data_IF_124177687250
#
_entry.id   IF_124177687250
#
_cell.length_a   1.000
_cell.length_b   1.000
_cell.length_c   1.000
_cell.angle_alpha   90.00
_cell.angle_beta   90.00
_cell.angle_gamma   90.00
#
_symmetry.space_group_name_H-M   'P 1'
#
loop_
_entity.id
_entity.type
_entity.pdbx_description
1 polymer ?
#
# COMPACT_ATOMS: atom_id res chain seq x y z
N UNK A 1 10.61 48.20 44.27
CA UNK A 1 12.02 48.84 45.03
C UNK A 1 12.50 48.44 46.51
N UNK A 2 13.39 47.12 46.20
CA UNK A 2 14.95 47.21 47.15
C UNK A 2 15.59 46.38 46.76
N UNK A 3 16.85 46.98 46.57
CA UNK A 3 18.10 46.32 46.47
C UNK A 3 18.92 45.79 47.18
N UNK A 4 19.59 44.76 46.60
CA UNK A 4 20.84 44.53 46.78
C UNK A 4 20.93 43.67 48.30
N UNK A 5 22.00 42.07 48.44
CA UNK A 5 22.84 41.77 49.02
C UNK A 5 23.50 40.36 48.35
N UNK A 6 24.86 40.78 47.77
CA UNK A 6 25.77 39.83 46.82
C UNK A 6 26.28 39.04 48.39
N UNK A 7 26.38 37.85 48.72
CA UNK A 7 27.24 36.98 49.42
C UNK A 7 28.27 35.82 48.36
N UNK A 8 29.39 36.38 48.04
CA UNK A 8 30.58 35.33 47.51
C UNK A 8 30.71 34.08 48.83
N UNK A 9 31.43 33.22 48.16
CA UNK A 9 32.22 32.18 48.61
C UNK A 9 31.86 30.93 48.77
N UNK A 10 32.52 30.22 47.55
CA UNK A 10 33.28 29.36 47.48
C UNK A 10 34.46 28.52 48.67
N UNK A 11 33.60 27.62 48.94
CA UNK A 11 34.24 25.74 49.43
C UNK A 11 33.55 24.75 49.55
N UNK A 12 33.65 23.62 48.72
CA UNK A 12 35.11 22.74 48.32
C UNK A 12 34.67 22.00 47.60
N UNK A 13 35.34 21.16 46.23
CA UNK A 13 36.92 20.64 46.90
C UNK A 13 36.56 19.73 47.98
N UNK A 14 35.99 18.72 47.89
CA UNK A 14 35.64 17.18 48.30
C UNK A 14 35.00 16.56 48.17
N UNK A 15 35.29 15.39 46.40
CA UNK A 15 34.53 14.01 46.02
C UNK A 15 35.40 13.57 45.84
N UNK A 16 36.31 13.00 46.21
CA UNK A 16 37.77 12.30 46.28
C UNK A 16 37.55 10.54 46.09
N UNK A 17 37.85 10.27 45.00
CA UNK A 17 37.81 8.82 44.59
C UNK A 17 37.06 7.66 45.21
N UNK A 18 35.74 7.88 44.68
CA UNK A 18 35.19 6.15 44.81
C UNK A 18 34.80 5.60 43.72
N UNK A 19 35.77 6.23 42.64
CA UNK A 19 35.36 4.98 41.55
C UNK A 19 35.74 3.71 41.74
N UNK A 20 35.23 2.89 42.62
CA UNK A 20 35.23 1.63 42.49
C UNK A 20 35.28 1.03 41.31
N UNK A 21 36.75 0.71 40.89
CA UNK A 21 36.73 -0.98 39.53
C UNK A 21 35.51 -1.80 40.40
N UNK A 22 34.25 -1.53 40.46
CA UNK A 22 33.22 -3.05 40.31
C UNK A 22 33.12 -3.61 38.81
N UNK A 23 33.62 -4.94 38.84
CA UNK A 23 33.68 -5.15 37.24
C UNK A 23 32.82 -5.06 36.69
N UNK A 24 31.98 -4.50 35.58
CA UNK A 24 31.18 -4.72 34.80
C UNK A 24 30.65 -6.22 34.04
N UNK A 25 30.69 -7.31 35.17
CA UNK A 25 29.63 -7.88 35.29
C UNK A 25 28.18 -7.39 34.60
N UNK A 26 28.31 -7.88 33.15
CA UNK A 26 26.82 -7.39 32.26
C UNK A 26 25.18 -7.85 33.18
N UNK A 27 25.03 -6.83 33.83
CA UNK A 27 23.41 -6.58 34.55
C UNK A 27 22.33 -7.23 33.40
N UNK A 28 22.34 -8.89 33.94
CA UNK A 28 21.78 -9.68 33.11
C UNK A 28 20.33 -9.36 34.44
N UNK A 29 20.12 -7.98 33.95
CA UNK A 29 18.66 -7.40 34.54
C UNK A 29 17.29 -8.93 33.81
N UNK A 30 16.88 -9.20 34.63
CA UNK A 30 15.55 -10.11 33.63
C UNK A 30 14.96 -9.70 32.48
N UNK A 31 16.02 -10.31 31.70
CA UNK A 31 15.64 -10.30 30.36
C UNK A 31 14.24 -11.46 30.33
N UNK A 32 13.31 -11.09 30.77
CA UNK A 32 12.14 -11.58 30.57
C UNK A 32 12.05 -11.59 29.25
N UNK A 33 12.64 -12.50 28.58
CA UNK A 33 12.29 -12.47 27.03
C UNK A 33 10.80 -12.92 26.83
N UNK A 34 10.02 -11.59 26.02
CA UNK A 34 8.58 -11.36 25.85
C UNK A 34 8.55 -12.37 24.64
N UNK A 35 8.99 -13.30 24.15
CA UNK A 35 9.15 -14.37 22.86
C UNK A 35 7.02 -13.61 22.05
N UNK A 36 7.46 -12.41 21.43
CA UNK A 36 5.80 -12.43 20.54
C UNK A 36 5.93 -13.70 19.64
N UNK A 37 5.06 -14.59 20.22
CA UNK A 37 4.54 -15.18 18.93
C UNK A 37 3.26 -14.51 17.74
N UNK A 38 4.14 -14.01 17.25
CA UNK A 38 3.68 -13.70 15.89
C UNK A 38 2.72 -14.83 15.38
N UNK A 39 1.43 -14.58 14.86
CA UNK A 39 1.10 -15.46 13.88
C UNK A 39 1.35 -15.26 12.67
N UNK A 40 1.55 -16.59 12.22
CA UNK A 40 2.64 -16.76 10.85
C UNK A 40 1.21 -16.22 9.71
N UNK A 41 0.45 -16.48 10.20
CA UNK A 41 -0.85 -15.56 9.39
C UNK A 41 -0.65 -13.96 9.01
N UNK A 42 -0.53 -13.68 10.25
CA UNK A 42 -0.63 -12.13 10.33
C UNK A 42 1.06 -11.80 9.77
N UNK A 43 2.29 -12.08 10.07
CA UNK A 43 3.38 -11.72 9.50
C UNK A 43 3.68 -12.27 8.04
N UNK A 44 2.73 -12.85 7.37
CA UNK A 44 2.72 -13.34 6.02
C UNK A 44 1.89 -12.41 5.22
N UNK A 45 0.72 -11.85 5.73
CA UNK A 45 -0.41 -11.05 4.98
C UNK A 45 0.68 -9.71 4.85
N UNK A 46 1.16 -8.95 6.18
CA UNK A 46 2.10 -8.14 6.20
C UNK A 46 3.22 -8.09 5.26
N UNK A 47 3.79 -9.21 4.86
CA UNK A 47 4.96 -9.73 3.95
C UNK A 47 4.20 -8.93 2.33
N UNK A 48 2.90 -9.74 2.08
CA UNK A 48 2.48 -9.61 1.08
C UNK A 48 1.76 -8.51 1.01
N UNK A 49 1.89 -7.50 1.66
CA UNK A 49 1.09 -5.94 1.69
C UNK A 49 2.49 -5.48 1.07
N UNK A 50 3.65 -5.66 1.98
CA UNK A 50 4.59 -4.75 1.76
C UNK A 50 4.99 -4.82 0.32
N UNK A 51 5.04 -6.13 -0.52
CA UNK A 51 5.15 -6.72 -1.59
C UNK A 51 4.17 -5.51 -3.02
N UNK A 52 2.69 -5.42 -2.11
CA UNK A 52 1.65 -4.85 -3.46
C UNK A 52 2.27 -3.00 -2.99
N UNK A 53 2.73 -2.49 -2.10
CA UNK A 53 3.10 -1.29 -1.74
C UNK A 53 4.18 -0.48 -2.60
N UNK A 54 5.18 -1.65 -2.67
CA UNK A 54 6.20 -1.56 -3.31
C UNK A 54 6.18 -1.76 -4.90
N UNK A 55 5.02 -2.26 -5.39
CA UNK A 55 4.84 -2.49 -6.85
C UNK A 55 5.13 -3.84 -7.11
N UNK A 56 5.61 -4.71 -6.49
CA UNK A 56 6.31 -6.42 -6.62
C UNK A 56 4.87 -6.84 -6.60
N UNK A 57 4.08 -6.65 -7.55
CA UNK A 57 2.36 -7.09 -8.03
C UNK A 57 2.67 -8.55 -8.45
N UNK A 58 3.53 -8.70 -9.28
CA UNK A 58 3.80 -10.29 -9.84
C UNK A 58 4.43 -11.17 -8.50
N UNK A 59 5.30 -10.90 -7.48
CA UNK A 59 5.67 -11.47 -6.29
C UNK A 59 4.94 -11.87 -5.41
N UNK A 60 3.76 -10.81 -5.52
CA UNK A 60 2.36 -11.11 -4.58
C UNK A 60 1.30 -12.44 -4.90
N UNK A 61 1.22 -12.11 -5.60
CA UNK A 61 0.31 -12.95 -6.89
C UNK A 61 1.42 -14.57 -7.01
N UNK A 62 2.61 -14.50 -7.12
CA UNK A 62 3.18 -15.95 -6.83
C UNK A 62 3.47 -16.45 -5.50
N UNK A 63 2.78 -15.49 -4.25
CA UNK A 63 3.12 -15.76 -2.88
C UNK A 63 1.93 -16.65 -2.39
N UNK A 64 0.99 -16.13 -2.99
CA UNK A 64 -0.32 -16.42 -2.78
C UNK A 64 -0.65 -17.87 -3.43
N UNK A 65 0.11 -17.95 -5.02
CA UNK A 65 -0.56 -19.69 -5.28
C UNK A 65 0.75 -20.22 -4.89
N UNK A 66 1.30 -20.07 -4.48
CA UNK A 66 2.74 -21.24 -3.06
C UNK A 66 2.67 -21.64 -1.92
N UNK A 67 1.08 -20.67 -1.81
CA UNK A 67 0.44 -21.31 -0.39
C UNK A 67 -1.41 -21.73 -0.60
N UNK A 68 -1.23 -22.04 -2.41
CA UNK A 68 -2.40 -22.74 -2.81
C UNK A 68 -3.78 -22.01 -2.66
N UNK A 69 -3.70 -20.41 -2.86
CA UNK A 69 -4.95 -19.41 -2.50
C UNK A 69 -5.43 -19.65 -3.96
N UNK A 70 -6.51 -20.63 -4.44
CA UNK A 70 -7.12 -20.53 -5.64
C UNK A 70 -7.29 -19.60 -6.07
N UNK A 71 -7.16 -18.11 -6.98
CA UNK A 71 -7.66 -17.67 -7.38
C UNK A 71 -9.25 -18.11 -8.02
N UNK A 72 -10.79 -17.44 -7.98
CA UNK A 72 -11.70 -17.78 -8.07
C UNK A 72 -12.69 -18.35 -7.09
N UNK A 73 -11.57 -19.01 -6.14
CA UNK A 73 -12.79 -20.08 -5.04
C UNK A 73 -12.81 -19.16 -4.23
N UNK A 74 -12.25 -18.03 -3.68
CA UNK A 74 -12.79 -17.63 -2.27
C UNK A 74 -13.02 -16.05 -2.62
N UNK A 75 -13.92 -15.95 -1.72
CA UNK A 75 -15.05 -14.72 -1.61
C UNK A 75 -15.06 -13.83 0.05
N UNK A 76 -15.60 -12.74 -0.03
CA UNK A 76 -15.56 -11.85 1.04
C UNK A 76 -16.27 -12.62 2.06
N UNK A 77 -15.78 -12.62 3.61
CA UNK A 77 -16.32 -13.52 4.71
C UNK A 77 -16.08 -12.35 5.49
N UNK A 78 -16.38 -12.72 6.86
CA UNK A 78 -16.88 -12.24 8.12
C UNK A 78 -15.19 -12.00 9.02
N UNK A 79 -14.33 -12.80 8.30
CA UNK A 79 -12.59 -12.75 9.10
C UNK A 79 -11.87 -11.31 8.02
N UNK A 80 -12.08 -10.39 9.09
CA UNK A 80 -10.72 -9.31 8.18
C UNK A 80 -9.47 -9.90 8.00
N UNK A 81 -8.96 -10.98 8.66
CA UNK A 81 -7.77 -11.20 8.15
C UNK A 81 -7.58 -12.01 6.22
N UNK A 82 -8.74 -12.80 6.33
CA UNK A 82 -9.07 -13.05 5.31
C UNK A 82 -9.48 -12.32 3.75
N UNK A 83 -10.20 -11.48 4.33
CA UNK A 83 -10.71 -9.94 3.64
C UNK A 83 -9.50 -9.18 3.08
N UNK A 84 -8.63 -8.88 3.78
CA UNK A 84 -7.34 -7.96 3.88
C UNK A 84 -6.50 -8.63 2.63
N UNK A 85 -6.50 -9.94 2.79
CA UNK A 85 -5.61 -10.60 1.95
C UNK A 85 -6.21 -10.95 0.38
N UNK A 86 -7.45 -11.27 -0.02
CA UNK A 86 -8.32 -11.39 -0.88
C UNK A 86 -8.23 -9.76 -1.45
N UNK A 87 -8.40 -8.47 -1.15
CA UNK A 87 -8.54 -7.26 -1.10
C UNK A 87 -6.83 -7.22 -1.84
N UNK A 88 -5.80 -7.44 -1.23
CA UNK A 88 -3.97 -7.56 -1.55
C UNK A 88 -4.18 -8.20 -2.89
N UNK A 89 -4.45 -9.49 -3.03
CA UNK A 89 -5.17 -10.21 -4.31
C UNK A 89 -5.39 -10.01 -5.07
N UNK A 90 -6.57 -9.13 -4.96
CA UNK A 90 -7.35 -8.34 -6.20
C UNK A 90 -6.73 -7.34 -6.95
N UNK A 91 -5.87 -6.21 -5.81
CA UNK A 91 -5.46 -5.53 -6.25
C UNK A 91 -4.05 -5.69 -6.86
N UNK A 92 -3.18 -6.73 -6.71
CA UNK A 92 -2.17 -7.14 -6.97
C UNK A 92 -2.69 -7.89 -9.18
N UNK A 93 -3.58 -8.18 -9.43
CA UNK A 93 -4.63 -9.02 -10.30
C UNK A 93 -4.74 -8.13 -11.22
N UNK A 94 -5.46 -6.52 -10.87
CA UNK A 94 -5.70 -5.56 -11.13
C UNK A 94 -4.64 -4.37 -11.72
N UNK A 95 -3.44 -4.69 -11.05
CA UNK A 95 -2.25 -3.88 -11.16
C UNK A 95 -1.35 -4.55 -12.16
N UNK A 96 -1.75 -5.77 -12.79
CA UNK A 96 -0.81 -6.44 -12.84
C UNK A 96 -1.10 -6.66 -14.94
N UNK A 97 -2.70 -6.16 -14.68
CA UNK A 97 -3.25 -6.09 -16.10
C UNK A 97 -2.30 -5.46 -17.35
N UNK A 98 -1.49 -4.55 -17.40
CA UNK A 98 -0.99 -4.10 -18.37
C UNK A 98 0.33 -4.55 -18.82
N UNK A 99 0.90 -5.38 -17.51
CA UNK A 99 1.80 -6.46 -18.34
C UNK A 99 2.15 -7.79 -18.56
N UNK A 100 1.65 -7.99 -19.87
CA UNK A 100 0.97 -9.57 -20.45
C UNK A 100 2.26 -10.19 -20.43
N UNK A 101 3.07 -10.27 -20.17
CA UNK A 101 4.22 -10.92 -20.25
C UNK A 101 4.07 -12.21 -18.87
N UNK A 102 3.26 -11.87 -17.35
CA UNK A 102 3.29 -12.33 -16.38
C UNK A 102 1.68 -12.33 -16.31
N UNK A 103 0.67 -11.59 -16.56
CA UNK A 103 -0.67 -12.03 -16.58
C UNK A 103 -0.79 -13.60 -17.46
N UNK A 104 -0.48 -13.71 -18.36
CA UNK A 104 -0.44 -14.96 -18.83
C UNK A 104 -0.30 -16.12 -18.23
N UNK A 105 1.06 -16.30 -17.55
CA UNK A 105 1.04 -17.66 -16.55
C UNK A 105 0.30 -17.34 -15.18
N UNK A 106 -0.29 -17.00 -15.14
CA UNK A 106 -1.42 -16.26 -13.87
C UNK A 106 -2.80 -16.40 -13.99
N UNK A 107 -3.14 -15.46 -15.02
CA UNK A 107 -4.41 -15.47 -15.21
C UNK A 107 -5.20 -15.60 -16.36
N UNK A 108 -4.48 -16.05 -16.98
CA UNK A 108 -4.54 -17.12 -18.52
C UNK A 108 -3.82 -16.06 -19.71
N UNK A 109 -3.40 -17.00 -21.20
CA UNK A 109 -2.94 -16.69 -21.73
C UNK A 109 -3.77 -15.73 -22.75
N UNK A 110 -5.35 -15.89 -22.74
CA UNK A 110 -6.51 -15.68 -23.27
C UNK A 110 -7.07 -14.03 -23.01
N UNK A 111 -7.00 -13.17 -24.08
CA UNK A 111 -7.85 -11.95 -23.67
C UNK A 111 -9.21 -12.23 -22.72
N UNK A 112 -9.89 -13.01 -23.36
CA UNK A 112 -11.16 -14.15 -22.44
C UNK A 112 -10.82 -14.23 -20.80
N UNK A 113 -9.68 -14.79 -20.66
CA UNK A 113 -9.03 -15.48 -18.93
C UNK A 113 -8.76 -14.25 -18.40
N UNK A 114 -8.41 -13.36 -19.14
CA UNK A 114 -7.48 -12.18 -18.48
C UNK A 114 -8.90 -11.05 -17.95
N UNK A 115 -10.08 -10.68 -18.76
CA UNK A 115 -11.31 -9.72 -18.72
C UNK A 115 -11.84 -10.86 -17.55
N UNK A 116 -12.20 -12.27 -17.45
CA UNK A 116 -12.47 -12.85 -16.24
C UNK A 116 -11.73 -12.87 -14.80
N UNK A 117 -10.37 -12.87 -15.06
CA UNK A 117 -9.49 -12.24 -13.67
C UNK A 117 -9.97 -11.16 -13.51
N UNK A 118 -10.40 -9.97 -14.22
CA UNK A 118 -10.31 -8.56 -13.59
C UNK A 118 -11.66 -8.22 -13.39
N UNK A 119 -12.84 -9.36 -13.66
CA UNK A 119 -14.11 -9.06 -13.52
C UNK A 119 -14.36 -9.70 -12.13
N UNK A 120 -13.59 -10.99 -11.76
CA UNK A 120 -13.69 -11.10 -10.49
C UNK A 120 -13.25 -10.67 -9.34
N UNK A 121 -11.38 -9.99 -9.80
CA UNK A 121 -11.44 -9.07 -9.10
C UNK A 121 -12.13 -8.22 -8.35
N UNK A 122 -13.16 -7.40 -9.61
CA UNK A 122 -13.90 -6.19 -9.29
C UNK A 122 -15.12 -6.44 -8.73
N UNK A 123 -15.73 -7.46 -8.82
CA UNK A 123 -16.70 -8.49 -8.06
C UNK A 123 -16.06 -8.66 -6.80
N UNK A 124 -15.09 -8.91 -6.23
CA UNK A 124 -14.56 -9.28 -5.07
C UNK A 124 -14.35 -7.89 -4.15
N UNK A 125 -13.78 -6.88 -4.66
CA UNK A 125 -13.71 -5.76 -4.50
C UNK A 125 -15.07 -4.97 -3.53
N UNK A 126 -15.86 -5.15 -5.03
CA UNK A 126 -17.33 -4.64 -4.19
C UNK A 126 -17.91 -5.03 -3.27
N UNK A 127 -17.67 -6.64 -3.21
CA UNK A 127 -18.48 -7.38 -2.01
C UNK A 127 -17.70 -6.61 -0.90
N UNK A 128 -16.56 -6.62 -0.46
CA UNK A 128 -15.73 -5.75 0.65
C UNK A 128 -15.95 -4.20 0.88
N UNK A 129 -16.56 -3.79 -0.26
CA UNK A 129 -17.30 -1.79 -0.53
C UNK A 129 -18.69 -2.22 0.36
N UNK A 130 -19.61 -3.19 0.12
CA UNK A 130 -20.37 -3.29 0.60
C UNK A 130 -20.66 -3.60 2.15
N UNK A 131 -19.48 -4.67 2.82
CA UNK A 131 -19.27 -4.87 4.00
C UNK A 131 -18.85 -3.58 4.56
N UNK A 132 -18.22 -2.32 4.17
CA UNK A 132 -17.47 -1.18 4.57
C UNK A 132 -17.75 -0.34 3.99
N UNK A 133 -19.44 0.45 3.64
CA UNK A 133 -19.42 1.09 2.84
C UNK A 133 -19.17 2.70 2.72
N UNK A 134 -18.60 2.73 4.03
CA UNK A 134 -18.28 4.02 4.87
C UNK A 134 -16.91 4.08 4.61
N UNK A 135 -15.87 3.43 4.08
CA UNK A 135 -14.86 3.24 4.08
C UNK A 135 -14.23 3.24 2.62
N UNK A 136 -13.31 4.97 2.98
CA UNK A 136 -12.78 5.69 1.56
C UNK A 136 -11.42 4.91 0.54
N UNK A 137 -11.17 4.02 2.02
CA UNK A 137 -10.13 2.71 1.03
C UNK A 137 -10.74 2.25 0.15
N UNK A 138 -11.78 1.46 0.55
CA UNK A 138 -12.71 0.28 -0.63
C UNK A 138 -12.66 0.88 -1.67
N UNK A 139 -13.27 2.14 -1.59
CA UNK A 139 -13.79 2.83 -2.51
C UNK A 139 -13.38 3.50 -3.43
N UNK A 140 -11.55 4.22 -3.08
CA UNK A 140 -11.04 4.29 -3.96
C UNK A 140 -10.11 2.61 -5.10
N UNK A 141 -9.98 1.48 -4.62
CA UNK A 141 -9.75 1.28 -4.50
C UNK A 141 -10.63 0.28 -5.57
N UNK A 142 -12.11 0.62 -5.17
CA UNK A 142 -13.20 -0.40 -6.45
C UNK A 142 -13.11 0.72 -7.60
N UNK A 143 -12.80 1.55 -7.63
CA UNK A 143 -12.34 2.74 -8.25
C UNK A 143 -11.18 2.70 -9.27
N UNK A 144 -10.00 2.31 -8.92
CA UNK A 144 -9.25 1.86 -9.34
C UNK A 144 -9.50 0.23 -10.30
N UNK A 145 -10.09 -0.49 -9.60
CA UNK A 145 -10.42 -1.75 -10.33
C UNK A 145 -11.37 -1.87 -11.01
N UNK A 146 -12.17 -0.86 -11.23
CA UNK A 146 -13.37 -0.61 -12.58
C UNK A 146 -12.79 -0.26 -13.32
N UNK A 147 -11.93 0.71 -13.40
CA UNK A 147 -10.90 1.56 -14.29
C UNK A 147 -10.52 0.48 -15.29
N UNK A 148 -10.03 -0.77 -14.87
CA UNK A 148 -9.12 -1.98 -15.81
C UNK A 148 -10.38 -2.40 -16.80
N UNK A 149 -11.63 -2.24 -16.29
CA UNK A 149 -12.84 -3.02 -17.12
C UNK A 149 -13.51 -1.67 -18.09
N UNK A 150 -13.17 -1.96 -19.49
CA UNK A 150 -13.65 -1.01 -20.28
C UNK A 150 -15.46 -0.73 -20.45
N UNK A 151 -15.86 -1.95 -20.03
CA UNK A 151 -17.67 -1.95 -19.93
C UNK A 151 -17.90 -1.06 -18.06
N UNK A 152 -16.83 -0.64 -17.68
CA UNK A 152 -17.41 0.05 -16.32
C UNK A 152 -16.94 1.05 -16.17
N UNK A 153 -15.93 1.87 -17.09
CA UNK A 153 -15.27 2.92 -16.56
C UNK A 153 -16.07 4.53 -16.18
N UNK A 154 -16.97 4.79 -16.68
CA UNK A 154 -18.06 5.55 -16.60
C UNK A 154 -18.06 5.16 -14.96
N UNK A 155 -18.53 4.09 -14.35
CA UNK A 155 -18.53 3.87 -12.94
C UNK A 155 -17.47 4.03 -12.54
N UNK A 156 -16.24 3.80 -12.33
CA UNK A 156 -14.95 3.99 -11.82
C UNK A 156 -14.68 5.62 -11.90
N UNK A 157 -14.99 6.26 -13.11
CA UNK A 157 -14.95 7.67 -12.85
C UNK A 157 -15.50 8.62 -11.97
N UNK A 158 -16.93 8.22 -11.63
CA UNK A 158 -17.80 8.75 -11.21
C UNK A 158 -17.41 8.49 -9.79
N UNK A 159 -16.71 7.33 -9.25
CA UNK A 159 -16.60 7.16 -8.10
C UNK A 159 -15.57 7.52 -7.20
N UNK A 160 -14.33 8.03 -8.56
CA UNK A 160 -12.53 8.59 -8.20
C UNK A 160 -13.04 10.16 -8.02
N UNK A 161 -14.12 10.65 -9.26
CA UNK A 161 -14.36 12.17 -9.06
C UNK A 161 -14.97 12.53 -7.97
N UNK A 162 -15.70 11.76 -7.30
CA UNK A 162 -16.84 12.22 -5.98
C UNK A 162 -15.65 12.26 -5.38
N UNK A 163 -14.69 10.50 -4.46
CA UNK A 163 -14.09 10.94 -3.82
C UNK A 163 -12.24 11.83 -3.94
N UNK A 164 -11.62 12.45 -5.05
CA UNK A 164 -11.19 13.37 -5.66
C UNK A 164 -12.11 14.51 -4.77
N UNK A 165 -12.98 14.90 -5.11
CA UNK A 165 -13.65 16.31 -4.83
C UNK A 165 -13.98 16.51 -2.89
N UNK A 166 -14.07 14.94 -2.68
CA UNK A 166 -13.98 14.86 -0.92
C UNK A 166 -13.60 14.76 -0.36
N UNK A 167 -11.44 15.14 -1.36
CA UNK A 167 -10.74 15.13 -0.21
C UNK A 167 -10.38 13.38 0.21
N UNK A 168 -10.74 12.65 -0.58
CA UNK A 168 -10.58 11.12 0.18
C UNK A 168 -10.60 10.00 -0.27
N UNK A 169 -9.37 10.54 -1.50
CA UNK A 169 -8.49 9.81 -2.57
C UNK A 169 -7.13 9.56 -1.41
N UNK A 170 -7.32 7.99 -1.28
CA UNK A 170 -6.43 7.19 -0.03
C UNK A 170 -5.00 6.76 -1.03
N UNK A 171 -5.06 6.59 -2.52
CA UNK A 171 -3.89 5.87 -3.07
C UNK A 171 -3.58 6.47 -4.61
N UNK A 172 -2.19 6.64 -4.63
CA UNK A 172 -1.83 6.83 -5.54
C UNK A 172 -2.43 6.18 -6.86
N UNK A 173 -2.47 5.05 -6.96
CA UNK A 173 -2.82 4.32 -7.86
C UNK A 173 -4.41 4.45 -8.28
N UNK A 174 -5.05 4.96 -7.30
CA UNK A 174 -6.33 5.28 -7.69
C UNK A 174 -6.45 6.70 -8.26
N UNK A 175 -4.97 7.81 -8.27
CA UNK A 175 -5.06 9.07 -8.57
C UNK A 175 -4.66 8.89 -10.37
N UNK A 176 -3.77 7.58 -10.40
CA UNK A 176 -3.36 7.13 -11.39
C UNK A 176 -4.80 6.68 -12.60
N UNK A 177 -5.47 5.87 -12.03
CA UNK A 177 -6.67 4.97 -12.75
C UNK A 177 -7.49 6.66 -12.99
N UNK A 178 -7.97 7.73 -12.04
CA UNK A 178 -8.74 8.95 -12.28
C UNK A 178 -8.04 9.67 -13.46
N UNK A 179 -6.61 9.99 -13.37
CA UNK A 179 -5.75 10.49 -14.54
C UNK A 179 -6.13 9.84 -16.26
N UNK A 180 -6.31 8.76 -15.67
CA UNK A 180 -6.11 7.92 -17.31
C UNK A 180 -7.45 8.26 -17.95
N UNK A 181 -8.63 8.01 -17.22
CA UNK A 181 -10.00 7.86 -17.37
C UNK A 181 -10.62 9.14 -18.00
N UNK A 182 -9.58 10.31 -17.44
CA UNK A 182 -10.08 11.99 -17.70
C UNK A 182 -9.31 12.16 -19.33
N UNK A 183 -8.09 11.55 -19.04
CA UNK A 183 -7.04 11.68 -20.87
C UNK A 183 -8.19 10.81 -22.05
N UNK A 184 -8.73 9.70 -21.60
CA UNK A 184 -9.57 8.69 -22.46
C UNK A 184 -10.73 9.49 -22.78
N UNK A 185 -11.47 10.63 -21.80
CA UNK A 185 -13.03 11.29 -22.52
C UNK A 185 -12.40 12.45 -22.70
N UNK A 186 -10.97 13.02 -22.95
CA UNK A 186 -10.29 14.45 -23.64
C UNK A 186 -10.39 13.45 -24.88
N UNK A 187 -9.72 12.47 -25.15
CA UNK A 187 -9.33 12.00 -26.09
C UNK A 187 -10.64 12.05 -27.31
N UNK A 188 -12.04 12.07 -26.82
CA UNK A 188 -13.49 11.61 -27.64
C UNK A 188 -13.73 12.76 -27.67
N UNK A 189 -13.12 14.22 -27.62
CA UNK A 189 -13.65 15.33 -28.14
C UNK A 189 -12.89 15.79 -29.91
N UNK A 190 -13.76 16.60 -30.00
CA UNK A 190 -13.64 17.30 -31.76
C UNK A 190 -12.21 17.67 -31.52
N UNK A 191 -11.48 17.28 -32.23
CA UNK A 191 -10.25 17.53 -32.90
C UNK A 191 -9.46 19.27 -32.39
N UNK A 192 -10.96 20.52 -32.12
CA UNK A 192 -10.27 21.57 -32.04
C UNK A 192 -10.51 22.39 -30.61
N UNK A 193 -10.97 21.20 -29.96
CA UNK A 193 -10.49 21.26 -28.25
C UNK A 193 -9.71 20.08 -27.94
N UNK A 194 -9.29 19.19 -28.80
CA UNK A 194 -8.17 18.20 -28.25
C UNK A 194 -6.54 18.56 -27.94
N UNK A 195 -5.94 19.57 -28.90
CA UNK A 195 -4.56 20.27 -28.48
C UNK A 195 -4.50 21.01 -27.55
N UNK A 196 -5.12 22.01 -26.66
CA UNK A 196 -4.86 22.70 -25.13
C UNK A 196 -5.32 21.39 -24.39
N UNK A 197 -6.64 20.33 -24.65
CA UNK A 197 -7.09 19.49 -23.93
C UNK A 197 -5.84 18.64 -23.56
N UNK A 198 -5.26 18.03 -24.31
CA UNK A 198 -4.02 17.10 -24.67
C UNK A 198 -2.98 17.60 -23.51
N UNK A 199 -2.51 18.73 -23.83
CA UNK A 199 -1.72 19.84 -22.71
C UNK A 199 -1.40 19.50 -21.67
N UNK A 200 -3.08 20.34 -21.12
CA UNK A 200 -3.41 20.07 -20.01
C UNK A 200 -3.23 18.93 -19.26
N UNK A 201 -3.92 18.02 -20.03
CA UNK A 201 -3.87 16.41 -19.48
C UNK A 201 -2.48 16.03 -19.03
N UNK A 202 -1.41 16.23 -20.06
CA UNK A 202 -0.07 15.32 -19.53
C UNK A 202 0.48 16.36 -18.48
N UNK A 203 -0.07 17.43 -18.25
CA UNK A 203 0.41 18.24 -17.24
C UNK A 203 -0.14 17.46 -15.87
N UNK A 204 -1.79 17.63 -15.80
CA UNK A 204 -1.90 16.75 -15.18
C UNK A 204 -1.54 15.33 -14.96
N UNK A 205 -1.68 14.94 -15.43
CA UNK A 205 -1.15 13.58 -15.42
C UNK A 205 0.65 13.19 -15.26
N UNK A 206 1.24 14.27 -15.33
CA UNK A 206 2.89 14.58 -14.28
C UNK A 206 2.45 14.93 -12.98
N UNK A 207 1.30 15.81 -12.71
CA UNK A 207 1.62 16.11 -11.28
C UNK A 207 0.93 14.81 -10.21
N UNK A 208 -0.25 14.34 -10.85
CA UNK A 208 -0.63 12.90 -10.24
C UNK A 208 0.44 11.82 -9.94
N UNK A 209 1.35 11.80 -11.10
CA UNK A 209 2.18 10.66 -10.95
C UNK A 209 3.01 11.14 -9.72
N UNK A 210 3.35 12.72 -9.65
CA UNK A 210 4.38 13.03 -8.86
C UNK A 210 3.62 12.53 -7.51
N UNK A 211 2.47 13.63 -7.45
CA UNK A 211 1.56 13.14 -5.94
C UNK A 211 1.65 11.47 -5.14
N UNK A 212 1.97 10.66 -6.39
CA UNK A 212 1.72 9.19 -6.16
C UNK A 212 3.06 8.77 -6.20
N UNK A 213 3.88 9.30 -6.38
CA UNK A 213 5.43 9.20 -6.30
C UNK A 213 5.68 9.66 -4.65
N UNK A 214 5.49 11.10 -4.68
CA UNK A 214 5.33 11.21 -3.03
C UNK A 214 4.86 10.49 -1.87
N UNK A 215 3.80 10.36 -2.30
CA UNK A 215 3.19 9.32 -1.10
C UNK A 215 3.66 7.63 -1.20
N UNK A 216 4.38 7.34 -2.10
CA UNK A 216 5.24 5.98 -1.84
C UNK A 216 6.04 6.35 -1.24
N UNK A 217 6.91 7.60 -0.56
CA UNK A 217 7.78 7.91 0.16
C UNK A 217 9.34 7.65 -1.25
N UNK A 218 9.84 8.35 -1.10
CA UNK A 218 11.22 7.92 -1.79
C UNK A 218 11.87 6.61 -1.01
N UNK A 219 12.20 5.60 -1.47
CA UNK A 219 12.52 4.73 -0.77
C UNK A 219 13.70 4.86 -0.36
N UNK A 220 13.88 5.18 1.30
CA UNK A 220 14.62 5.22 2.25
C UNK A 220 15.22 3.65 1.96
N UNK A 221 16.77 3.89 1.24
CA UNK A 221 17.76 2.54 1.29
C UNK A 221 17.59 2.22 3.15
N UNK A 222 16.73 1.96 3.34
CA UNK A 222 16.99 0.71 4.34
C UNK A 222 17.84 -0.38 3.98
N UNK A 223 18.84 -0.78 4.93
CA UNK A 223 19.72 -2.14 4.16
C UNK A 223 18.81 -3.41 4.66
N UNK A 224 18.43 -3.67 3.99
CA UNK A 224 17.40 -5.12 3.90
C UNK A 224 17.85 -6.52 4.36
N UNK A 225 18.89 -5.77 5.05
CA UNK A 225 20.07 -7.20 5.71
C UNK A 225 19.25 -7.84 7.02
N UNK A 226 17.98 -7.79 7.43
CA UNK A 226 17.35 -8.66 8.27
C UNK A 226 16.61 -9.78 7.81
N UNK A 227 15.90 -9.52 6.51
CA UNK A 227 14.82 -10.67 6.34
C UNK A 227 15.49 -11.66 5.47
N UNK A 228 16.08 -12.24 5.41
CA UNK A 228 16.87 -13.35 4.85
C UNK A 228 17.20 -14.16 5.81
N UNK A 229 16.89 -14.17 7.19
CA UNK A 229 17.12 -15.07 7.91
C UNK A 229 16.14 -15.71 8.61
N UNK A 230 14.84 -15.13 8.19
CA UNK A 230 14.10 -15.95 9.05
C UNK A 230 13.45 -17.62 8.87
N UNK A 231 13.65 -18.88 9.25
CA UNK A 231 13.35 -20.08 8.60
C UNK A 231 12.25 -20.27 8.16
N UNK A 232 11.96 -20.64 6.68
CA UNK A 232 10.59 -20.67 6.35
C UNK A 232 9.77 -21.85 6.72
N UNK A 233 9.01 -22.04 7.66
CA UNK A 233 7.96 -23.08 8.52
C UNK A 233 8.09 -24.34 7.25
N UNK A 234 8.39 -25.39 7.65
CA UNK A 234 8.45 -26.41 7.57
C UNK A 234 6.44 -27.29 7.64
#
# INVERSE_FOLDING_TARGET
>A
MSWRSAARISSGLLFVCCTLVAPTQDARACINGVYHHTNAEISWTRFVESRLDAGANQEVVAAFRKRRYEPFGEYATNDELSNRRLLILTLAVVRLHSDRGVLDRILGETEVQRRRALRWAAQQVHRLWELHPSDATLRCDLGETLASLPERQQEAFELLDRAEDADLMVSGQAYAALAKLRSSRHASRPSFLAAPGAELDRLRIGLERARGERMRGAPVKRPLHYLDQLPLPR
#
